data_IF_825124985549
#
_entry.id   IF_825124985549
#
_cell.length_a   1.000
_cell.length_b   1.000
_cell.length_c   1.000
_cell.angle_alpha   90.00
_cell.angle_beta   90.00
_cell.angle_gamma   90.00
#
_symmetry.space_group_name_H-M   'P 1'
#
loop_
_entity.id
_entity.type
_entity.pdbx_description
1 polymer ?
#
# COMPACT_ATOMS: atom_id res chain seq x y z
N UNK A 1 12.92 -6.58 -31.65
CA UNK A 1 12.25 -6.02 -30.69
C UNK A 1 11.55 -6.43 -29.97
N UNK A 2 12.05 -6.70 -28.15
CA UNK A 2 11.35 -7.54 -27.44
C UNK A 2 10.20 -7.57 -26.82
N UNK A 3 8.79 -7.94 -27.79
CA UNK A 3 7.81 -7.51 -27.04
C UNK A 3 7.39 -7.67 -25.64
N UNK A 4 7.92 -8.94 -24.97
CA UNK A 4 8.48 -9.24 -23.62
C UNK A 4 8.32 -8.21 -22.85
N UNK A 5 9.95 -7.63 -22.73
CA UNK A 5 10.29 -6.34 -22.46
C UNK A 5 9.52 -5.10 -22.10
N UNK A 6 9.07 -5.01 -23.24
CA UNK A 6 7.93 -3.99 -23.71
C UNK A 6 6.78 -3.98 -22.91
N UNK A 7 6.15 -4.95 -22.98
CA UNK A 7 5.04 -5.23 -22.28
C UNK A 7 4.84 -5.36 -20.96
N UNK A 8 6.36 -5.76 -19.93
CA UNK A 8 6.82 -5.97 -18.76
C UNK A 8 7.03 -4.34 -18.44
N UNK A 9 7.37 -3.85 -19.05
CA UNK A 9 7.60 -2.33 -19.00
C UNK A 9 6.13 -1.49 -18.65
N UNK A 10 5.23 -1.66 -19.56
CA UNK A 10 3.46 -1.06 -20.26
C UNK A 10 2.79 -1.35 -18.20
N UNK A 11 3.52 -2.74 -17.92
CA UNK A 11 2.49 -3.21 -16.78
C UNK A 11 3.03 -2.78 -15.85
N UNK A 12 4.23 -2.20 -15.71
CA UNK A 12 5.15 -1.87 -14.72
C UNK A 12 4.15 -0.27 -14.27
N UNK A 13 3.67 0.69 -15.61
CA UNK A 13 3.46 1.74 -15.95
C UNK A 13 1.89 1.53 -15.29
N UNK A 14 1.41 0.67 -15.88
CA UNK A 14 0.02 0.75 -15.34
C UNK A 14 -0.71 0.12 -14.06
N UNK A 15 0.54 -0.50 -13.31
CA UNK A 15 0.24 -0.79 -11.64
C UNK A 15 0.54 0.56 -10.79
N UNK A 16 1.86 1.70 -11.41
CA UNK A 16 2.19 2.92 -10.83
C UNK A 16 0.94 3.79 -11.14
N UNK A 17 0.50 3.87 -12.35
CA UNK A 17 -0.66 5.35 -13.07
C UNK A 17 -2.04 4.70 -11.80
N UNK A 18 -2.13 3.43 -11.53
CA UNK A 18 -2.85 3.01 -10.38
C UNK A 18 -2.94 3.49 -8.90
N UNK A 19 -1.72 2.89 -8.56
CA UNK A 19 -1.02 4.11 -7.33
C UNK A 19 -1.15 5.02 -7.00
N UNK A 20 -0.55 6.06 -8.42
CA UNK A 20 -0.49 7.39 -8.55
C UNK A 20 -1.82 7.97 -8.53
N UNK A 21 -3.12 7.41 -9.31
CA UNK A 21 -4.12 8.02 -9.33
C UNK A 21 -5.04 7.83 -7.69
N UNK A 22 -4.78 6.62 -6.95
CA UNK A 22 -5.50 6.61 -5.75
C UNK A 22 -4.55 7.20 -4.47
N UNK A 23 -3.58 7.96 -4.75
CA UNK A 23 -2.63 8.68 -3.94
C UNK A 23 -1.26 8.92 -3.24
N UNK A 24 -0.47 7.50 -3.76
CA UNK A 24 0.69 7.09 -3.64
C UNK A 24 1.50 8.47 -4.16
N UNK A 25 2.17 8.77 -3.67
CA UNK A 25 3.19 10.00 -4.39
C UNK A 25 4.40 9.88 -4.03
N UNK A 26 5.35 8.54 -3.41
CA UNK A 26 6.60 8.38 -3.00
C UNK A 26 6.60 6.28 -3.26
N UNK A 27 7.66 6.36 -3.54
CA UNK A 27 8.32 5.00 -3.68
C UNK A 27 9.43 4.48 -3.44
N UNK A 28 9.61 3.74 -2.30
CA UNK A 28 11.16 3.25 -1.56
C UNK A 28 11.43 2.18 -2.50
N UNK A 29 12.32 2.16 -3.57
CA UNK A 29 13.17 1.08 -4.40
C UNK A 29 14.31 0.42 -3.74
N UNK A 30 13.81 -0.38 -3.19
CA UNK A 30 15.47 -1.97 -3.53
C UNK A 30 15.94 -2.05 -5.21
N UNK A 31 16.57 -2.07 -5.84
CA UNK A 31 16.71 -2.60 -7.15
C UNK A 31 17.42 -4.01 -6.97
N UNK A 32 17.11 -4.68 -8.14
CA UNK A 32 17.11 -5.98 -8.50
C UNK A 32 17.13 -6.49 -10.33
N UNK A 33 17.61 -7.15 -10.54
CA UNK A 33 17.20 -7.58 -11.98
C UNK A 33 16.09 -7.55 -12.52
N UNK A 34 15.41 -8.88 -11.65
CA UNK A 34 13.87 -8.91 -11.83
C UNK A 34 12.81 -7.45 -11.50
N UNK A 35 12.94 -7.28 -10.79
CA UNK A 35 12.08 -5.55 -10.22
C UNK A 35 12.48 -4.79 -11.58
N UNK A 36 13.81 -4.53 -12.75
CA UNK A 36 14.32 -3.71 -13.38
C UNK A 36 12.57 -3.19 -13.81
N UNK A 37 11.63 -3.60 -14.78
CA UNK A 37 10.48 -3.39 -15.34
C UNK A 37 9.68 -2.12 -14.32
N UNK A 38 9.50 -2.89 -13.11
CA UNK A 38 9.03 -1.74 -12.12
C UNK A 38 9.75 -0.64 -11.90
N UNK A 39 10.95 -0.68 -11.23
CA UNK A 39 11.71 0.17 -11.13
C UNK A 39 12.14 1.30 -12.16
N UNK A 40 12.00 1.07 -13.55
CA UNK A 40 11.80 1.66 -14.06
C UNK A 40 10.70 2.74 -14.58
N UNK A 41 9.32 1.54 -14.45
CA UNK A 41 8.31 2.33 -14.48
C UNK A 41 7.81 3.61 -12.91
N UNK A 42 8.81 2.87 -11.82
CA UNK A 42 8.55 4.33 -11.12
C UNK A 42 9.00 5.16 -10.59
N UNK A 43 10.36 4.64 -11.60
CA UNK A 43 11.86 6.31 -11.84
C UNK A 43 10.82 7.14 -12.79
N UNK A 44 10.44 6.88 -14.14
CA UNK A 44 10.19 7.73 -14.92
C UNK A 44 8.63 8.42 -14.72
N UNK A 45 7.52 8.07 -13.33
CA UNK A 45 6.26 8.04 -13.39
C UNK A 45 6.43 9.63 -12.78
N UNK A 46 6.20 10.89 -13.54
CA UNK A 46 5.94 11.96 -13.51
C UNK A 46 5.72 12.08 -11.85
N UNK A 47 4.40 11.69 -11.70
CA UNK A 47 4.14 12.10 -9.87
C UNK A 47 4.55 11.14 -8.81
N UNK A 48 5.81 10.71 -9.61
CA UNK A 48 6.03 10.00 -7.87
C UNK A 48 7.71 10.34 -8.04
N UNK A 49 8.07 10.33 -6.46
CA UNK A 49 9.01 10.19 -5.75
C UNK A 49 9.84 9.06 -5.56
N UNK A 50 10.23 8.57 -5.95
CA UNK A 50 11.24 7.11 -6.22
C UNK A 50 12.90 7.50 -5.02
N UNK A 51 12.74 6.92 -3.87
CA UNK A 51 13.53 6.78 -3.52
C UNK A 51 14.49 5.26 -2.60
N UNK A 52 15.88 5.74 -3.49
CA UNK A 52 16.57 4.07 -3.36
C UNK A 52 17.13 3.76 -1.96
N UNK A 53 16.65 2.71 -1.78
CA UNK A 53 17.49 2.48 -0.35
C UNK A 53 17.59 0.91 -0.78
N UNK A 54 19.15 0.55 -0.25
CA UNK A 54 19.62 -0.48 -0.69
C UNK A 54 19.16 -1.98 0.02
N UNK A 55 19.28 -1.62 1.25
CA UNK A 55 18.91 -2.37 2.53
C UNK A 55 17.23 -2.39 2.13
N UNK A 56 17.00 -3.73 2.11
CA UNK A 56 14.86 -3.94 1.77
C UNK A 56 14.75 -4.08 3.57
N UNK A 57 15.36 -4.41 4.34
CA UNK A 57 15.05 -4.46 6.08
C UNK A 57 15.01 -2.64 6.19
N UNK A 58 16.12 -1.88 5.66
CA UNK A 58 15.76 -0.71 5.83
C UNK A 58 14.97 0.17 5.05
N UNK A 59 14.70 -0.19 3.89
CA UNK A 59 13.61 0.54 3.25
C UNK A 59 12.23 0.21 3.69
N UNK A 60 12.01 -0.90 4.40
CA UNK A 60 10.64 -1.24 4.83
C UNK A 60 10.48 -0.50 5.91
N UNK A 61 11.56 0.02 6.63
CA UNK A 61 11.11 1.21 7.96
C UNK A 61 11.10 2.14 7.55
N UNK A 62 12.00 2.61 6.55
CA UNK A 62 11.99 4.35 5.46
C UNK A 62 10.54 4.45 5.40
N UNK A 63 10.17 3.23 4.66
CA UNK A 63 9.01 3.43 4.08
C UNK A 63 7.52 3.46 5.50
N UNK A 64 7.67 2.81 6.49
CA UNK A 64 6.83 2.99 7.12
C UNK A 64 6.79 4.14 7.92
N UNK A 65 8.29 4.78 8.25
CA UNK A 65 8.29 6.24 8.34
C UNK A 65 7.78 7.07 7.88
N UNK A 66 8.21 7.16 6.70
CA UNK A 66 7.62 7.84 5.39
C UNK A 66 6.08 7.92 5.09
N UNK A 67 5.49 6.60 5.69
CA UNK A 67 4.01 7.30 5.27
C UNK A 67 3.34 7.53 6.57
N UNK A 68 3.55 7.69 7.68
CA UNK A 68 3.48 7.75 8.90
C UNK A 68 3.56 9.43 8.91
N UNK A 69 4.56 10.35 8.82
CA UNK A 69 4.90 11.14 8.65
C UNK A 69 3.90 11.70 7.41
N UNK A 70 3.87 11.34 6.25
CA UNK A 70 3.00 11.90 5.36
C UNK A 70 1.59 11.46 5.28
N UNK A 71 1.11 10.67 6.53
CA UNK A 71 -0.69 10.69 6.30
C UNK A 71 -1.05 9.78 5.07
N UNK A 72 -0.34 9.02 3.87
CA UNK A 72 -0.61 8.79 2.75
C UNK A 72 0.11 7.27 2.52
N UNK A 73 -0.01 6.49 1.45
CA UNK A 73 0.33 5.50 1.55
C UNK A 73 1.58 5.49 0.80
N UNK A 74 2.46 4.82 0.91
CA UNK A 74 4.03 4.87 0.50
C UNK A 74 4.34 3.22 -0.36
N UNK A 75 4.38 3.37 -1.49
CA UNK A 75 4.83 1.82 -2.17
C UNK A 75 6.24 1.07 -1.71
N UNK A 76 6.70 -0.07 -1.72
CA UNK A 76 8.11 -0.52 -1.69
C UNK A 76 7.88 -1.78 -3.04
N UNK A 77 9.28 -1.36 -3.25
CA UNK A 77 9.53 -2.42 -4.66
C UNK A 77 11.21 -3.11 -4.31
N UNK A 78 10.74 -4.12 -4.52
CA UNK A 78 12.26 -5.35 -4.41
C UNK A 78 11.68 -6.39 -5.39
N UNK A 79 13.13 -6.86 -5.56
CA UNK A 79 13.69 -8.22 -6.45
C UNK A 79 12.66 -9.45 -5.94
N UNK A 80 13.13 -10.53 -6.40
CA UNK A 80 12.17 -11.81 -6.28
C UNK A 80 13.59 -12.16 -4.57
N UNK A 81 12.97 -13.26 -4.27
CA UNK A 81 13.94 -14.40 -3.32
C UNK A 81 13.72 -13.33 -1.82
N UNK A 82 14.67 -13.81 -1.36
CA UNK A 82 15.28 -13.46 -0.09
C UNK A 82 14.88 -11.79 0.54
N UNK A 83 15.21 -10.88 -0.51
CA UNK A 83 14.83 -9.40 -0.59
C UNK A 83 13.43 -9.05 -0.27
N UNK A 84 12.38 -9.76 -0.57
CA UNK A 84 11.09 -9.40 -0.12
C UNK A 84 10.87 -10.18 1.57
N UNK A 85 11.52 -10.71 2.02
CA UNK A 85 11.51 -11.89 3.01
C UNK A 85 11.71 -10.56 4.49
N UNK A 86 13.07 -9.87 3.96
CA UNK A 86 13.48 -8.65 4.32
C UNK A 86 12.64 -7.53 4.90
N UNK A 87 11.27 -7.57 4.43
CA UNK A 87 10.50 -6.59 4.62
C UNK A 87 9.38 -7.20 6.06
N UNK A 88 9.92 -8.18 6.52
CA UNK A 88 8.36 -8.90 7.48
C UNK A 88 9.13 -8.06 8.78
N UNK A 89 10.20 -7.50 9.17
CA UNK A 89 10.13 -6.62 10.43
C UNK A 89 9.35 -5.09 10.34
N UNK A 90 9.42 -4.51 9.29
CA UNK A 90 8.95 -3.20 8.54
C UNK A 90 7.33 -3.66 8.55
N UNK A 91 7.05 -4.98 7.78
CA UNK A 91 5.16 -5.12 7.47
C UNK A 91 5.36 -5.57 8.92
N UNK A 92 5.42 -6.00 9.71
CA UNK A 92 4.65 -6.51 11.05
C UNK A 92 4.70 -5.09 11.74
N UNK A 93 5.30 -4.30 12.15
CA UNK A 93 5.36 -3.14 12.69
C UNK A 93 4.81 -1.85 11.76
N UNK A 94 4.45 -1.86 10.69
CA UNK A 94 3.20 -1.42 9.73
C UNK A 94 1.55 -1.75 9.92
N UNK A 95 1.60 -3.21 9.96
CA UNK A 95 0.35 -3.67 10.74
C UNK A 95 -0.09 -3.29 11.70
N UNK A 96 1.01 -3.49 12.91
CA UNK A 96 0.48 -3.08 14.13
C UNK A 96 0.27 -1.47 14.57
N UNK A 97 0.87 -0.77 13.53
CA UNK A 97 0.90 1.07 13.92
C UNK A 97 -0.18 1.22 13.05
N UNK A 98 -1.20 0.36 12.31
CA UNK A 98 -1.80 0.47 11.39
C UNK A 98 -1.34 2.22 10.59
N UNK A 99 -0.03 1.38 9.89
CA UNK A 99 0.34 1.94 8.14
C UNK A 99 0.23 1.89 7.27
N UNK A 100 -0.32 2.32 6.09
CA UNK A 100 -0.59 1.86 4.57
C UNK A 100 0.36 1.68 4.15
N UNK A 101 0.93 0.39 3.50
CA UNK A 101 2.16 0.50 2.84
C UNK A 101 1.59 -0.47 1.62
N UNK A 102 2.13 -0.61 0.70
CA UNK A 102 2.15 -0.92 -0.64
C UNK A 102 3.64 -1.73 -1.18
N UNK A 103 3.22 -3.17 -0.91
CA UNK A 103 4.36 -4.03 -1.41
C UNK A 103 4.34 -4.37 -2.77
N UNK A 104 5.28 -4.30 -3.34
CA UNK A 104 5.36 -4.75 -5.01
C UNK A 104 6.70 -5.75 -5.02
N UNK A 105 6.62 -7.15 -4.74
CA UNK A 105 7.54 -8.03 -4.81
C UNK A 105 7.70 -8.12 -6.39
N UNK A 106 8.77 -8.05 -7.25
CA UNK A 106 8.98 -8.96 -8.30
C UNK A 106 9.23 -10.75 -8.15
N UNK A 107 8.74 -11.26 -9.12
CA UNK A 107 8.95 -12.87 -9.49
C UNK A 107 8.86 -13.46 -10.41
N UNK A 108 9.74 -14.28 -10.23
CA UNK A 108 9.58 -15.14 -11.77
C UNK A 108 8.14 -15.63 -11.94
N UNK A 109 7.84 -15.75 -13.61
CA UNK A 109 7.08 -16.53 -13.77
C UNK A 109 6.71 -18.21 -13.78
N UNK A 110 5.89 -18.15 -13.38
CA UNK A 110 4.82 -20.08 -12.69
C UNK A 110 6.07 -20.86 -13.17
N UNK A 111 6.01 -20.99 -14.24
CA UNK A 111 7.09 -21.89 -14.87
C UNK A 111 8.30 -22.17 -14.36
N UNK A 112 8.73 -21.05 -13.46
CA UNK A 112 10.21 -20.88 -13.17
C UNK A 112 10.33 -21.10 -11.54
N UNK A 113 9.22 -21.33 -11.14
CA UNK A 113 9.02 -21.48 -9.60
C UNK A 113 9.08 -22.86 -9.12
N UNK A 114 9.69 -23.15 -8.09
CA UNK A 114 9.85 -24.37 -7.50
C UNK A 114 10.61 -25.51 -8.08
N UNK A 115 11.34 -24.90 -8.68
CA UNK A 115 12.36 -25.72 -9.63
C UNK A 115 13.83 -26.00 -9.77
N UNK A 116 14.18 -25.55 -8.29
CA UNK A 116 15.42 -24.90 -7.86
C UNK A 116 16.40 -23.62 -8.89
N UNK A 117 15.55 -22.95 -9.15
CA UNK A 117 15.84 -21.32 -9.76
C UNK A 117 16.17 -20.56 -8.73
N UNK A 118 18.04 -19.92 -9.15
CA UNK A 118 18.38 -19.08 -8.33
C UNK A 118 16.96 -17.76 -8.24
N UNK A 119 17.51 -17.71 -6.36
CA UNK A 119 16.40 -16.18 -5.89
C UNK A 119 15.36 -16.42 -6.14
N UNK A 120 14.19 -17.55 -6.14
CA UNK A 120 12.85 -18.10 -5.79
C UNK A 120 13.00 -18.74 -4.41
N UNK A 121 11.81 -17.54 -3.78
CA UNK A 121 11.16 -18.36 -2.56
C UNK A 121 9.41 -18.35 -3.04
N UNK A 122 9.05 -18.59 -1.66
CA UNK A 122 7.28 -19.06 -2.01
C UNK A 122 6.81 -17.04 -1.66
N UNK A 123 6.88 -16.87 -2.21
CA UNK A 123 6.39 -14.74 -2.21
C UNK A 123 4.80 -14.76 -2.52
N UNK A 124 4.12 -15.66 -2.88
CA UNK A 124 2.59 -15.68 -2.65
C UNK A 124 2.26 -15.53 -1.30
N UNK A 125 1.48 -14.89 -0.41
CA UNK A 125 1.11 -14.67 1.10
C UNK A 125 1.91 -14.63 2.19
N UNK A 126 3.64 -14.63 1.54
CA UNK A 126 4.32 -14.62 2.30
C UNK A 126 4.55 -13.81 3.66
N UNK A 127 3.64 -12.58 3.70
CA UNK A 127 3.41 -11.81 5.14
C UNK A 127 2.09 -12.45 5.91
N UNK A 128 1.44 -13.51 5.63
CA UNK A 128 0.53 -14.14 5.85
C UNK A 128 -0.58 -12.88 6.88
N UNK A 129 -1.14 -12.86 7.79
CA UNK A 129 -1.82 -11.75 8.61
C UNK A 129 -1.28 -11.08 8.93
N UNK A 130 0.10 -10.45 8.62
CA UNK A 130 0.37 -9.25 8.63
C UNK A 130 -0.15 -7.98 7.50
N UNK A 131 -0.31 -8.59 6.37
CA UNK A 131 -1.26 -8.16 5.29
C UNK A 131 -2.59 -8.32 5.17
N UNK A 132 -3.22 -6.87 5.47
CA UNK A 132 -4.65 -6.59 5.07
C UNK A 132 -5.02 -7.54 3.67
N UNK A 133 -4.18 -7.42 2.65
CA UNK A 133 -4.41 -8.00 1.75
C UNK A 133 -3.22 -8.73 0.85
N UNK A 134 -3.20 -9.80 -0.02
CA UNK A 134 -1.92 -10.44 -0.56
C UNK A 134 -2.45 -11.01 -2.32
N UNK A 135 -1.86 -10.49 -3.44
CA UNK A 135 -2.52 -11.01 -4.28
C UNK A 135 -1.35 -11.48 -5.33
N UNK A 136 -1.33 -12.86 -6.00
CA UNK A 136 -0.32 -12.83 -7.14
C UNK A 136 -1.31 -12.16 -8.08
N UNK A 137 -0.64 -11.34 -8.68
CA UNK A 137 -0.88 -10.70 -10.44
C UNK A 137 -0.78 -11.75 -11.65
N UNK A 138 -1.53 -11.83 -12.53
CA UNK A 138 -1.47 -12.46 -14.00
C UNK A 138 -0.01 -12.17 -14.49
N UNK A 139 0.48 -12.95 -15.32
CA UNK A 139 1.45 -12.49 -16.33
C UNK A 139 1.50 -12.01 -17.20
N UNK A 140 2.43 -10.51 -17.16
CA UNK A 140 2.04 -9.23 -17.92
C UNK A 140 1.54 -9.74 -19.57
N UNK A 141 0.05 -9.02 -19.68
CA UNK A 141 -0.36 -8.96 -21.42
C UNK A 141 -0.94 -7.52 -21.35
N UNK A 142 -1.09 -7.28 -22.71
CA UNK A 142 -1.56 -5.95 -23.30
C UNK A 142 -3.09 -5.89 -22.53
N UNK A 143 -3.94 -6.70 -23.09
CA UNK A 143 -4.93 -6.76 -22.43
C UNK A 143 -5.74 -6.56 -21.21
N UNK A 144 -4.32 -6.98 -20.71
CA UNK A 144 -4.72 -7.02 -18.83
C UNK A 144 -4.27 -5.45 -18.66
N UNK A 145 -3.66 -4.94 -18.63
CA UNK A 145 -2.76 -3.62 -18.52
C UNK A 145 -3.68 -2.72 -17.71
N UNK A 146 -5.52 -2.77 -17.97
CA UNK A 146 -6.43 -1.89 -17.08
C UNK A 146 -6.70 -2.76 -16.00
N UNK A 147 -6.42 -4.19 -15.99
CA UNK A 147 -6.60 -4.93 -14.60
C UNK A 147 -5.74 -4.60 -13.97
N UNK A 148 -4.13 -4.68 -14.61
CA UNK A 148 -3.17 -4.32 -13.42
C UNK A 148 -3.61 -2.45 -12.62
N UNK A 149 -4.01 -1.77 -13.49
CA UNK A 149 -3.99 -0.42 -13.23
C UNK A 149 -5.28 -0.87 -11.81
N UNK A 150 -6.17 -1.61 -12.07
CA UNK A 150 -7.48 -1.97 -11.41
C UNK A 150 -6.93 -1.83 -9.76
N UNK A 151 -6.31 -3.25 -10.39
CA UNK A 151 -5.62 -4.00 -9.06
C UNK A 151 -5.15 -3.24 -8.02
N UNK A 152 -3.75 -2.56 -8.65
CA UNK A 152 -3.01 -1.16 -7.88
C UNK A 152 -3.74 -0.68 -7.39
N UNK A 153 -5.00 0.04 -7.48
CA UNK A 153 -6.07 1.14 -7.58
C UNK A 153 -6.56 0.46 -6.06
N UNK A 154 -7.23 -0.78 -6.24
CA UNK A 154 -7.58 -1.71 -5.05
C UNK A 154 -6.92 -1.95 -4.12
N UNK A 155 -5.66 -2.20 -4.38
CA UNK A 155 -4.62 -2.34 -3.00
C UNK A 155 -4.52 -0.91 -2.46
N UNK A 156 -4.71 0.22 -2.93
CA UNK A 156 -4.53 1.01 -2.02
C UNK A 156 -5.66 1.49 -1.09
N UNK A 157 -6.54 1.31 -1.66
CA UNK A 157 -8.19 1.07 -1.21
C UNK A 157 -8.59 0.43 0.02
N UNK A 158 -7.47 -0.56 0.10
CA UNK A 158 -7.97 -1.86 1.16
C UNK A 158 -6.84 -1.79 2.27
N UNK A 159 -5.85 -0.81 2.06
CA UNK A 159 -4.27 -0.52 2.37
C UNK A 159 -4.71 0.21 3.49
N UNK A 160 -6.02 1.30 2.95
CA UNK A 160 -6.26 2.86 4.21
C UNK A 160 -7.63 1.96 4.74
N UNK A 161 -8.79 1.00 4.10
CA UNK A 161 -9.90 0.98 4.72
C UNK A 161 -9.95 -0.84 5.03
N UNK A 162 -10.61 -1.41 6.11
CA UNK A 162 -11.27 -0.28 7.00
C UNK A 162 -10.19 -0.26 8.21
N UNK A 163 -9.17 -0.71 8.20
CA UNK A 163 -8.17 -0.96 9.19
C UNK A 163 -6.96 -0.56 7.95
N UNK A 164 -6.46 0.61 8.27
CA UNK A 164 -4.89 0.91 7.95
C UNK A 164 -4.27 -0.83 8.00
N UNK A 165 -3.17 -0.73 7.15
CA UNK A 165 -1.98 -1.61 6.97
C UNK A 165 -1.79 -1.89 5.46
N UNK A 166 -0.43 -2.56 5.53
CA UNK A 166 0.36 -3.53 4.22
C UNK A 166 -0.83 -4.10 3.24
N UNK A 167 -0.79 -4.19 1.96
CA UNK A 167 -1.07 -5.15 1.64
C UNK A 167 0.13 -5.25 0.19
N UNK A 168 -0.01 -6.78 -0.14
CA UNK A 168 1.19 -7.35 -1.17
C UNK A 168 0.81 -7.49 -2.40
N UNK A 169 1.38 -7.25 -3.16
CA UNK A 169 1.22 -7.62 -4.55
C UNK A 169 2.17 -8.45 -5.47
N UNK A 170 2.09 -9.65 -5.92
CA UNK A 170 3.39 -10.32 -6.20
C UNK A 170 3.42 -10.12 -7.84
N UNK A 171 4.35 -9.83 -8.11
CA UNK A 171 4.27 -9.34 -9.74
C UNK A 171 5.42 -10.31 -10.70
N UNK A 172 4.41 -11.69 -11.03
CA UNK A 172 5.65 -12.45 -12.18
C UNK A 172 6.01 -11.73 -13.17
N UNK A 173 7.19 -11.97 -13.67
CA UNK A 173 7.96 -10.97 -15.04
C UNK A 173 8.52 -11.82 -15.73
N UNK A 174 8.36 -12.29 -16.77
CA UNK A 174 9.48 -13.15 -18.07
C UNK A 174 10.14 -12.19 -18.57
N UNK A 175 11.68 -13.09 -19.21
CA UNK A 175 12.35 -12.16 -19.23
C UNK A 175 12.22 -11.82 -20.78
N UNK A 176 12.41 -10.87 -21.22
CA UNK A 176 13.81 -10.12 -21.03
C UNK A 176 13.08 -8.88 -20.31
N UNK A 177 13.74 -8.26 -19.08
CA UNK A 177 13.04 -7.46 -18.34
C UNK A 177 13.68 -5.73 -18.37
N UNK A 178 14.17 -5.61 -19.51
CA UNK A 178 15.06 -4.39 -19.97
C UNK A 178 14.11 -3.64 -21.13
N UNK A 179 13.25 -2.82 -21.10
CA UNK A 179 12.38 -2.03 -22.36
C UNK A 179 13.54 -1.82 -23.05
N UNK A 180 13.45 -2.04 -24.65
CA UNK A 180 14.42 -0.83 -25.27
C UNK A 180 14.31 0.29 -26.01
N UNK A 181 12.82 0.77 -25.44
CA UNK A 181 12.36 2.08 -25.49
C UNK A 181 11.20 2.29 -24.39
N UNK A 182 10.80 3.27 -24.68
CA UNK A 182 9.60 3.75 -24.00
C UNK A 182 8.48 3.59 -24.84
N UNK A 183 7.44 3.08 -24.53
CA UNK A 183 6.20 3.12 -25.28
C UNK A 183 5.21 3.74 -25.34
N UNK A 184 3.93 4.36 -26.32
CA UNK A 184 3.49 5.47 -25.65
C UNK A 184 3.13 5.61 -24.44
N UNK A 185 2.60 6.62 -23.94
CA UNK A 185 1.96 6.77 -23.15
C UNK A 185 0.62 5.77 -22.95
N UNK A 186 0.01 5.29 -21.54
CA UNK A 186 -1.19 4.33 -21.33
C UNK A 186 -2.39 5.29 -21.00
N UNK A 187 -3.35 5.11 -21.87
CA UNK A 187 -4.69 5.93 -21.59
C UNK A 187 -5.78 5.53 -21.03
N UNK A 188 -4.97 5.28 -19.90
CA UNK A 188 -5.64 4.38 -18.31
C UNK A 188 -6.32 5.53 -17.38
N UNK A 189 -7.53 5.41 -17.13
CA UNK A 189 -7.95 6.23 -16.18
C UNK A 189 -7.96 5.55 -14.55
N UNK A 190 -7.07 5.95 -13.67
CA UNK A 190 -6.83 5.44 -12.23
C UNK A 190 -8.49 5.79 -11.82
N UNK A 191 -8.43 5.08 -10.93
CA UNK A 191 -9.62 5.06 -10.07
C UNK A 191 -9.40 6.24 -8.70
N UNK A 192 -10.04 7.71 -8.06
CA UNK A 192 -10.02 7.89 -6.89
C UNK A 192 -10.31 7.16 -5.41
N UNK A 193 -9.36 7.17 -5.25
CA UNK A 193 -10.04 6.14 -3.79
C UNK A 193 -10.38 6.86 -2.68
N UNK A 194 -11.47 7.19 -1.81
CA UNK A 194 -11.71 8.12 -0.80
C UNK A 194 -12.15 7.10 0.01
N UNK A 195 -12.16 7.79 1.15
CA UNK A 195 -12.54 6.85 2.45
C UNK A 195 -13.90 7.15 2.64
N UNK A 196 -14.50 5.90 2.76
CA UNK A 196 -15.84 6.34 3.14
C UNK A 196 -16.03 6.75 4.89
N UNK A 197 -17.35 8.16 4.58
CA UNK A 197 -17.25 8.30 6.00
C UNK A 197 -17.97 7.11 6.84
N UNK A 198 -18.10 6.67 7.60
CA UNK A 198 -18.95 5.88 8.73
C UNK A 198 -19.13 6.50 9.82
N UNK A 199 -20.49 7.03 9.46
CA UNK A 199 -21.12 7.59 10.26
C UNK A 199 -21.80 6.78 11.56
N UNK A 200 -21.69 6.59 12.80
CA UNK A 200 -22.60 5.86 13.66
C UNK A 200 -24.15 6.44 13.73
N UNK A 201 -25.21 5.31 13.85
CA UNK A 201 -26.11 5.32 13.46
C UNK A 201 -26.65 6.06 14.63
N UNK A 202 -27.60 6.80 14.59
CA UNK A 202 -28.42 8.23 15.69
C UNK A 202 -28.68 7.26 16.87
N UNK A 203 -29.50 6.12 16.75
CA UNK A 203 -29.74 5.75 18.12
C UNK A 203 -28.83 5.20 18.81
N UNK A 204 -27.44 4.02 18.27
CA UNK A 204 -26.45 3.72 19.08
C UNK A 204 -25.82 4.75 19.53
N UNK A 205 -25.83 6.05 18.86
CA UNK A 205 -25.51 7.27 19.98
C UNK A 205 -25.87 8.00 20.67
N UNK A 206 -27.09 7.87 20.83
CA UNK A 206 -27.93 8.09 21.98
C UNK A 206 -27.98 7.27 23.60
N UNK A 207 -27.64 5.71 23.13
CA UNK A 207 -27.51 5.17 24.07
C UNK A 207 -26.37 5.21 24.11
N UNK A 208 -25.03 5.40 23.63
CA UNK A 208 -23.69 5.87 24.34
C UNK A 208 -23.95 7.04 25.03
N UNK A 209 -24.52 7.76 25.05
CA UNK A 209 -25.07 9.12 25.78
C UNK A 209 -25.56 9.09 27.02
N UNK A 210 -26.29 7.73 26.98
CA UNK A 210 -26.86 7.16 28.04
C UNK A 210 -25.28 6.58 29.30
N UNK A 211 -24.84 5.74 28.42
CA UNK A 211 -23.54 5.02 29.44
C UNK A 211 -22.92 6.15 29.78
N UNK A 212 -22.73 7.36 29.07
CA UNK A 212 -21.55 8.37 29.19
C UNK A 212 -21.98 9.40 30.01
N UNK A 213 -23.74 9.52 30.27
CA UNK A 213 -24.36 10.21 31.50
C UNK A 213 -23.46 9.89 32.44
N UNK A 214 -22.85 8.84 33.16
CA UNK A 214 -22.67 8.57 34.04
C UNK A 214 -21.44 8.99 34.09
N UNK A 215 -20.24 9.36 33.23
CA UNK A 215 -19.42 10.37 33.37
C UNK A 215 -19.66 11.96 34.25
N UNK A 216 -21.08 12.29 33.94
CA UNK A 216 -21.07 13.48 34.25
C UNK A 216 -21.22 13.06 36.17
N UNK A 217 -21.53 12.02 36.72
CA UNK A 217 -21.69 12.00 38.09
C UNK A 217 -20.15 11.28 38.38
N UNK A 218 -19.63 10.94 37.48
CA UNK A 218 -18.27 10.59 37.82
C UNK A 218 -17.20 11.50 38.22
N UNK A 219 -16.73 12.30 39.58
CA UNK A 219 -15.82 12.86 39.59
C UNK A 219 -14.50 13.40 38.70
N UNK A 220 -14.11 12.36 37.82
CA UNK A 220 -13.51 12.48 36.61
C UNK A 220 -12.84 11.45 35.75
N UNK A 221 -13.72 11.94 34.62
CA UNK A 221 -14.39 11.15 33.57
C UNK A 221 -12.45 10.85 32.74
N UNK A 222 -12.05 10.05 32.25
CA UNK A 222 -11.02 9.38 31.87
C UNK A 222 -10.67 8.81 30.30
N UNK A 223 -10.76 9.76 29.54
CA UNK A 223 -10.20 9.48 28.08
C UNK A 223 -9.20 8.71 27.93
N UNK A 224 -9.23 7.59 26.85
CA UNK A 224 -7.33 6.77 26.64
C UNK A 224 -7.60 7.16 24.99
N UNK A 225 -7.40 8.16 24.51
CA UNK A 225 -7.18 8.16 22.72
C UNK A 225 -5.54 7.33 22.89
N UNK A 226 -6.15 6.46 22.26
CA UNK A 226 -5.23 5.28 21.43
C UNK A 226 -4.96 5.50 20.25
N UNK A 227 -3.52 4.82 19.36
CA UNK A 227 -3.29 5.56 18.15
C UNK A 227 -3.92 5.22 17.07
N UNK A 228 -5.15 4.90 17.16
CA UNK A 228 -5.72 5.07 15.73
C UNK A 228 -6.09 6.08 15.55
N UNK A 229 -6.67 7.35 16.92
CA UNK A 229 -7.47 8.83 16.54
C UNK A 229 -6.64 9.82 15.62
N UNK A 230 -5.03 9.54 15.57
CA UNK A 230 -4.40 10.11 15.09
C UNK A 230 -4.55 10.03 13.42
N UNK A 231 -5.33 9.46 12.76
CA UNK A 231 -5.36 8.74 11.55
C UNK A 231 -6.79 10.07 10.70
N UNK A 232 -7.40 10.13 11.32
CA UNK A 232 -8.29 11.28 11.26
C UNK A 232 -8.27 13.09 11.60
N UNK A 233 -7.41 13.36 10.54
CA UNK A 233 -6.34 14.79 11.19
C UNK A 233 -7.18 15.76 10.81
N UNK A 234 -8.40 15.87 10.12
CA UNK A 234 -9.28 16.86 9.32
C UNK A 234 -11.11 17.05 10.69
N UNK A 235 -10.46 16.90 12.00
CA UNK A 235 -11.96 16.94 13.09
C UNK A 235 -11.72 17.73 14.40
N UNK A 236 -12.09 18.05 14.57
CA UNK A 236 -12.17 18.48 16.53
C UNK A 236 -13.07 17.29 17.14
N UNK A 237 -12.29 17.02 18.19
CA UNK A 237 -12.98 15.67 18.99
C UNK A 237 -14.74 16.35 19.29
N UNK A 238 -15.33 15.19 18.77
CA UNK A 238 -16.70 15.23 18.72
C UNK A 238 -17.07 15.26 19.96
N UNK A 239 -16.52 15.52 21.19
CA UNK A 239 -17.00 15.56 23.00
C UNK A 239 -16.74 16.87 23.12
N UNK A 240 -18.12 17.95 22.69
CA UNK A 240 -18.18 19.02 22.91
C UNK A 240 -18.75 18.71 24.49
N UNK A 241 -18.30 19.03 25.63
CA UNK A 241 -19.18 19.30 26.70
C UNK A 241 -19.81 20.48 27.04
N UNK A 242 -21.44 20.40 26.84
CA UNK A 242 -22.22 21.65 26.94
C UNK A 242 -21.33 22.49 27.55
N UNK A 243 -21.39 23.66 27.70
CA UNK A 243 -21.30 25.10 27.94
C UNK A 243 -21.54 25.24 29.15
N UNK A 244 -21.06 24.88 30.53
CA UNK A 244 -22.05 25.70 31.70
C UNK A 244 -22.54 27.07 31.95
N UNK A 245 -23.83 27.21 31.04
CA UNK A 245 -24.13 28.99 31.77
C UNK A 245 -24.28 28.81 32.77
N UNK A 246 -23.58 29.40 33.81
CA UNK A 246 -23.87 29.85 35.14
C UNK A 246 -24.64 31.04 34.96
N UNK A 247 -25.70 30.81 35.37
CA UNK A 247 -27.10 32.00 35.92
C UNK A 247 -27.37 32.97 34.87
#
# INVERSE_FOLDING_TARGET
MDETAEINYAWGRALFDGLSGAGVRRVVLSPGSRSTPLALAAARHPDLHTQVVLDERGAAFFALGAARAGGAPVALVATSGSAVSEWLPGVTEADLARVPLILLSADRPPELRQCGANQTIDQPGLFGSRSRFSLELPLPERALLPTACRAATQAVAVARWPLPGPVHLNVPLREPLTPGRDGPPLALRAARVSRPLLQPDPGHLQECRYLVKDFGTSQSPKSTRQRDSRYCPDRPALITTPSRTLQ
#
